data_IF_768318759918
#
_entry.id   IF_768318759918
#
_cell.length_a   1.000
_cell.length_b   1.000
_cell.length_c   1.000
_cell.angle_alpha   90.00
_cell.angle_beta   90.00
_cell.angle_gamma   90.00
#
_symmetry.space_group_name_H-M   'P 1'
#
loop_
_entity.id
_entity.type
_entity.pdbx_description
1 polymer ?
#
# COMPACT_ATOMS: atom_id res chain seq x y z
N UNK A 1 -8.55 -22.39 -44.04
CA UNK A 1 -9.13 -21.90 -42.81
C UNK A 1 -8.17 -21.64 -42.29
N UNK A 2 -7.35 -20.49 -42.08
CA UNK A 2 -6.25 -20.11 -41.11
C UNK A 2 -7.21 -19.33 -39.80
N UNK A 3 -6.73 -20.11 -38.37
CA UNK A 3 -7.16 -19.43 -37.42
C UNK A 3 -6.41 -18.17 -36.82
N UNK A 4 -6.35 -16.68 -37.21
CA UNK A 4 -5.78 -16.00 -36.54
C UNK A 4 -5.93 -15.42 -35.12
N UNK A 5 -5.28 -16.27 -34.27
CA UNK A 5 -5.43 -16.03 -32.54
C UNK A 5 -5.08 -14.84 -32.24
N UNK A 6 -5.63 -13.50 -32.28
CA UNK A 6 -5.33 -12.72 -31.75
C UNK A 6 -4.80 -13.08 -30.39
N UNK A 7 -3.80 -12.55 -29.59
CA UNK A 7 -3.08 -12.90 -28.48
C UNK A 7 -3.53 -11.27 -27.54
N UNK A 8 -4.35 -11.06 -27.31
CA UNK A 8 -4.41 -9.62 -26.77
C UNK A 8 -3.47 -9.73 -25.46
N UNK A 9 -2.59 -9.02 -25.96
CA UNK A 9 -1.02 -8.75 -24.80
C UNK A 9 -1.97 -7.37 -24.15
N UNK A 10 -2.63 -7.56 -23.03
CA UNK A 10 -2.62 -6.07 -22.12
C UNK A 10 -1.60 -5.70 -22.16
N UNK A 11 -1.07 -4.96 -22.48
CA UNK A 11 -0.03 -4.34 -22.10
C UNK A 11 -0.33 -3.41 -21.34
N UNK A 12 0.41 -3.43 -20.17
CA UNK A 12 0.36 -2.87 -18.94
C UNK A 12 0.54 -1.27 -19.19
N UNK A 13 0.21 -0.01 -19.22
CA UNK A 13 0.31 0.80 -19.32
C UNK A 13 1.22 1.55 -18.84
N UNK A 14 2.72 1.45 -19.31
CA UNK A 14 4.07 1.92 -18.31
C UNK A 14 3.92 3.55 -18.02
N UNK A 15 3.99 3.79 -16.76
CA UNK A 15 4.18 5.09 -16.76
C UNK A 15 5.98 5.36 -16.72
N UNK A 16 6.06 6.33 -17.62
CA UNK A 16 7.14 6.94 -17.94
C UNK A 16 8.10 6.93 -16.37
N UNK A 17 9.33 6.36 -16.31
CA UNK A 17 10.07 6.43 -15.41
C UNK A 17 9.80 5.80 -14.14
N UNK A 18 9.80 3.94 -14.57
CA UNK A 18 9.64 3.14 -13.22
C UNK A 18 10.10 1.98 -14.42
N UNK A 19 11.50 1.28 -14.42
CA UNK A 19 12.23 -0.03 -14.69
C UNK A 19 11.91 -1.11 -13.19
N UNK A 20 11.34 -1.93 -13.66
CA UNK A 20 10.50 -2.87 -13.16
C UNK A 20 11.38 -3.71 -12.04
N UNK A 21 11.11 -4.25 -11.51
CA UNK A 21 11.64 -5.63 -10.61
C UNK A 21 10.32 -5.66 -9.35
N UNK A 22 9.26 -6.89 -9.78
CA UNK A 22 7.91 -6.95 -9.09
C UNK A 22 7.58 -6.78 -7.71
N UNK A 23 8.87 -6.89 -6.56
CA UNK A 23 9.07 -6.88 -5.75
C UNK A 23 9.45 -5.33 -5.16
N UNK A 24 10.95 -5.62 -5.15
CA UNK A 24 11.92 -4.41 -5.58
C UNK A 24 11.51 -2.98 -6.32
N UNK A 25 10.53 -2.86 -7.13
CA UNK A 25 10.14 -1.81 -7.70
C UNK A 25 9.18 -0.85 -7.02
N UNK A 26 7.79 -1.78 -6.17
CA UNK A 26 7.09 -0.81 -5.12
C UNK A 26 8.07 -0.07 -4.03
N UNK A 27 9.33 -0.67 -3.67
CA UNK A 27 9.99 -0.73 -2.72
C UNK A 27 10.43 1.03 -3.63
N UNK A 28 11.40 0.65 -4.92
CA UNK A 28 11.96 2.40 -5.39
C UNK A 28 10.47 3.34 -5.40
N UNK A 29 9.50 2.71 -5.82
CA UNK A 29 8.88 3.92 -6.04
C UNK A 29 8.53 4.47 -4.97
N UNK A 30 8.52 3.99 -4.02
CA UNK A 30 7.64 4.46 -2.61
C UNK A 30 8.52 5.77 -1.93
N UNK A 31 10.01 5.71 -2.35
CA UNK A 31 11.49 6.07 -2.22
C UNK A 31 11.08 7.58 -3.12
N UNK A 32 10.64 7.16 -4.03
CA UNK A 32 10.37 8.43 -5.18
C UNK A 32 9.21 9.23 -5.45
N UNK A 33 8.39 8.70 -4.61
CA UNK A 33 7.07 9.12 -4.63
C UNK A 33 7.04 9.52 -2.90
N UNK A 34 7.68 10.18 -2.16
CA UNK A 34 7.52 10.26 -1.01
C UNK A 34 6.35 11.74 -0.62
N UNK A 35 6.01 12.56 -1.74
CA UNK A 35 4.89 13.19 -1.42
C UNK A 35 3.68 12.61 -2.14
N UNK A 36 3.75 12.04 -2.91
CA UNK A 36 2.17 10.91 -3.66
C UNK A 36 1.79 10.25 -2.05
N UNK A 37 2.73 9.23 -1.83
CA UNK A 37 2.17 8.27 -0.49
C UNK A 37 1.68 8.76 0.47
N UNK A 38 1.96 10.21 0.99
CA UNK A 38 1.53 11.00 2.13
C UNK A 38 0.19 11.12 2.08
N UNK A 39 -0.26 11.74 0.75
CA UNK A 39 -1.33 12.12 0.28
C UNK A 39 -2.66 11.62 0.30
N UNK A 40 -2.51 10.26 0.15
CA UNK A 40 -3.03 8.91 0.22
C UNK A 40 -3.49 8.82 1.89
N UNK A 41 -2.34 8.48 3.08
CA UNK A 41 -3.13 8.18 3.92
C UNK A 41 -3.74 9.49 4.55
N UNK A 42 -3.35 10.60 4.41
CA UNK A 42 -4.43 11.85 4.61
C UNK A 42 -6.10 12.10 4.04
N UNK A 43 -5.80 11.36 2.60
CA UNK A 43 -7.25 11.15 2.23
C UNK A 43 -8.18 10.38 3.00
N UNK A 44 -7.50 9.23 3.67
CA UNK A 44 -8.04 7.96 4.51
C UNK A 44 -8.48 8.40 5.87
N UNK A 45 -7.87 9.40 6.43
CA UNK A 45 -7.59 10.50 7.52
C UNK A 45 -9.34 10.75 7.33
N UNK A 46 -8.99 11.63 6.50
CA UNK A 46 -10.03 12.66 6.17
C UNK A 46 -11.77 12.17 5.67
N UNK A 47 -11.84 10.60 5.21
CA UNK A 47 -13.07 9.63 4.77
C UNK A 47 -13.02 9.44 6.41
N UNK A 48 -12.51 9.32 7.33
CA UNK A 48 -12.75 8.60 8.72
C UNK A 48 -12.47 7.26 8.78
N UNK A 49 -11.84 6.62 7.91
CA UNK A 49 -11.42 5.17 7.55
C UNK A 49 -10.35 4.91 8.34
N UNK A 50 -9.62 5.75 8.04
CA UNK A 50 -8.10 5.67 9.28
C UNK A 50 -8.60 6.84 10.56
N UNK A 51 -8.96 6.22 11.55
CA UNK A 51 -9.27 6.62 12.79
C UNK A 51 -7.83 7.73 13.58
N UNK A 52 -6.90 6.48 13.68
CA UNK A 52 -5.51 6.50 14.61
C UNK A 52 -4.23 6.09 13.35
N UNK A 53 -3.15 6.87 13.46
CA UNK A 53 -2.35 6.39 12.74
C UNK A 53 -0.74 6.77 13.41
N UNK A 54 0.28 6.35 13.67
CA UNK A 54 1.34 6.36 14.50
C UNK A 54 2.69 5.62 14.38
N UNK A 55 3.40 6.07 13.87
CA UNK A 55 4.82 5.54 13.86
C UNK A 55 4.99 4.36 15.14
N UNK A 56 5.21 3.97 15.21
CA UNK A 56 5.80 2.92 16.35
C UNK A 56 7.29 2.37 16.67
N UNK A 57 7.82 1.98 15.82
CA UNK A 57 9.52 2.50 16.28
C UNK A 57 10.11 2.19 14.40
N UNK A 58 11.26 2.59 14.77
CA UNK A 58 12.06 2.82 13.24
C UNK A 58 11.68 1.89 12.17
N UNK A 59 10.75 1.00 12.30
CA UNK A 59 11.06 -0.07 11.62
C UNK A 59 9.44 -0.33 11.06
N UNK A 60 8.31 0.20 11.95
CA UNK A 60 7.13 -0.33 12.29
C UNK A 60 5.85 0.89 12.38
N UNK A 61 5.24 0.85 11.39
CA UNK A 61 3.90 2.04 11.73
C UNK A 61 2.86 0.98 11.48
N UNK A 62 2.00 1.59 12.46
CA UNK A 62 0.49 1.20 12.77
C UNK A 62 -0.69 2.14 12.11
N UNK A 63 -1.47 1.51 11.54
CA UNK A 63 -2.69 2.20 11.25
C UNK A 63 -4.05 1.18 12.28
N UNK A 64 -4.77 2.35 12.78
CA UNK A 64 -5.88 1.80 13.39
C UNK A 64 -7.32 2.30 12.61
N UNK A 65 -7.81 1.30 11.62
CA UNK A 65 -9.08 1.71 10.68
C UNK A 65 -10.70 1.05 11.73
N UNK A 66 -11.30 2.03 10.92
CA UNK A 66 -12.73 1.43 10.35
C UNK A 66 -12.76 0.18 9.58
N UNK A 67 -12.98 -1.26 10.27
CA UNK A 67 -12.75 -1.98 9.73
C UNK A 67 -13.94 -1.82 8.41
N UNK A 68 -15.16 -1.97 8.66
CA UNK A 68 -16.21 -1.92 7.40
C UNK A 68 -15.89 -1.21 6.91
N UNK A 69 -15.30 0.45 7.09
CA UNK A 69 -15.13 1.20 5.66
C UNK A 69 -14.18 0.52 4.97
N UNK A 70 -13.05 0.15 5.94
CA UNK A 70 -12.34 -0.40 4.96
C UNK A 70 -12.03 -1.76 4.01
N UNK A 71 -12.94 -2.46 4.63
CA UNK A 71 -13.57 -3.79 3.57
C UNK A 71 -14.26 -3.24 2.38
N UNK A 72 -15.19 -2.03 2.58
CA UNK A 72 -16.06 -1.71 1.64
C UNK A 72 -15.19 -0.70 0.42
N UNK A 73 -14.16 -0.25 1.08
CA UNK A 73 -12.73 0.66 -0.40
C UNK A 73 -12.35 -0.59 -1.17
N UNK A 74 -12.06 0.18 -2.36
CA UNK A 74 -11.57 -0.84 -3.46
C UNK A 74 -9.71 -1.37 -2.43
N UNK A 75 -9.85 -2.40 -2.85
CA UNK A 75 -8.71 -3.26 -2.41
C UNK A 75 -6.88 -2.49 -2.75
N UNK A 76 -7.15 -2.09 -3.83
CA UNK A 76 -5.78 -1.65 -4.51
C UNK A 76 -5.20 -0.31 -3.54
N UNK A 77 -6.81 0.33 -3.25
CA UNK A 77 -6.92 1.77 -2.39
C UNK A 77 -6.59 1.59 -0.98
N UNK A 78 -6.78 0.13 -0.46
CA UNK A 78 -6.36 -0.07 0.85
C UNK A 78 -4.37 -0.24 0.84
N UNK A 79 -4.44 -1.66 -0.21
CA UNK A 79 -3.04 -1.75 -0.91
C UNK A 79 -2.14 -0.08 -0.69
N UNK A 80 -2.48 1.18 -1.19
CA UNK A 80 -1.60 2.06 -1.91
C UNK A 80 -1.70 2.93 -0.22
N UNK A 81 -2.79 3.05 0.73
CA UNK A 81 -2.58 3.19 1.88
C UNK A 81 -1.84 2.67 2.73
N UNK A 82 -1.44 1.75 2.51
CA UNK A 82 -0.47 1.16 3.53
C UNK A 82 0.62 1.13 3.25
N UNK A 83 1.05 1.00 2.07
CA UNK A 83 2.30 1.45 1.48
C UNK A 83 2.57 2.58 1.67
N UNK A 84 1.78 3.96 1.63
CA UNK A 84 2.37 4.88 2.21
C UNK A 84 2.69 4.85 3.43
N UNK A 85 1.97 4.13 4.57
CA UNK A 85 2.31 3.35 6.34
C UNK A 85 3.94 3.14 6.16
N UNK A 86 4.39 2.07 5.50
CA UNK A 86 5.21 1.71 4.98
C UNK A 86 6.62 2.20 4.32
N UNK A 87 6.23 3.25 3.79
CA UNK A 87 6.91 4.74 3.01
C UNK A 87 7.49 5.13 4.49
N UNK A 88 6.94 5.13 5.64
CA UNK A 88 7.10 6.07 7.26
C UNK A 88 8.03 5.78 7.32
N UNK A 89 8.29 4.61 7.80
CA UNK A 89 9.45 3.45 8.41
C UNK A 89 10.34 2.27 7.95
N UNK A 90 10.07 2.76 6.11
CA UNK A 90 10.86 1.47 5.22
C UNK A 90 12.67 2.10 5.08
N UNK A 91 13.70 1.16 5.86
CA UNK A 91 14.71 1.70 5.82
C UNK A 91 15.79 1.05 4.39
N UNK A 92 16.93 2.19 4.58
CA UNK A 92 17.68 2.12 3.09
C UNK A 92 17.62 0.85 2.13
N UNK A 93 17.32 -0.52 3.03
CA UNK A 93 17.04 -1.82 2.06
C UNK A 93 15.66 -2.11 1.80
N UNK A 94 14.87 -1.23 2.26
CA UNK A 94 13.46 -1.42 1.70
C UNK A 94 12.82 -2.80 3.12
N UNK A 95 13.50 -1.98 4.07
CA UNK A 95 12.97 -3.34 5.17
C UNK A 95 11.83 -2.39 6.39
N UNK A 96 10.71 -2.93 6.51
CA UNK A 96 9.84 -2.10 7.71
C UNK A 96 8.40 -2.99 7.43
N UNK A 97 7.57 -2.74 8.28
CA UNK A 97 6.30 -2.96 8.81
C UNK A 97 4.86 -2.37 9.19
N UNK A 98 3.97 -2.48 8.29
CA UNK A 98 3.06 -1.70 8.89
C UNK A 98 1.84 -3.09 9.33
N UNK A 99 1.69 -2.28 10.49
CA UNK A 99 0.04 -3.36 11.00
C UNK A 99 -0.98 -2.77 10.96
N UNK A 100 -2.47 -3.34 10.49
CA UNK A 100 -3.41 -2.64 10.52
C UNK A 100 -4.56 -2.81 10.91
N UNK A 101 -5.05 -2.68 12.42
CA UNK A 101 -5.56 -2.87 12.99
C UNK A 101 -7.09 -2.50 13.21
N UNK A 102 -8.35 -3.33 13.60
CA UNK A 102 -9.41 -2.80 13.69
C UNK A 102 -9.68 -1.71 14.96
N UNK A 103 -10.14 -0.77 14.64
CA UNK A 103 -10.03 0.62 15.72
C UNK A 103 -11.05 -0.29 16.97
N UNK A 104 -12.18 -0.99 16.60
CA UNK A 104 -13.23 -1.62 17.91
C UNK A 104 -12.85 -2.49 19.11
N UNK A 105 -11.47 -3.45 18.26
CA UNK A 105 -11.07 -4.40 18.70
C UNK A 105 -9.87 -4.75 18.66
N UNK A 106 -9.44 -4.37 18.46
CA UNK A 106 -7.91 -4.16 18.09
C UNK A 106 -7.15 -5.63 17.21
N UNK A 107 -8.05 -6.16 16.74
CA UNK A 107 -7.62 -7.62 15.70
C UNK A 107 -7.22 -6.90 14.51
N UNK A 108 -6.20 -7.69 14.09
CA UNK A 108 -5.37 -7.20 13.11
C UNK A 108 -6.20 -7.73 11.83
N UNK A 109 -6.73 -6.58 10.33
CA UNK A 109 -7.09 -6.59 9.25
C UNK A 109 -6.16 -6.83 8.33
N UNK A 110 -4.87 -6.34 8.28
CA UNK A 110 -4.21 -6.51 7.38
C UNK A 110 -2.39 -6.40 7.76
N UNK A 111 -1.52 -6.64 7.25
CA UNK A 111 -0.29 -5.92 7.06
C UNK A 111 0.94 -5.54 5.64
N UNK A 112 1.93 -4.81 6.04
CA UNK A 112 2.66 -4.52 4.63
C UNK A 112 3.88 -5.02 5.39
N UNK A 113 4.41 -6.49 4.97
CA UNK A 113 6.03 -6.60 5.23
C UNK A 113 7.01 -5.93 4.00
N UNK A 114 7.84 -5.15 4.02
CA UNK A 114 9.01 -5.17 3.18
C UNK A 114 8.09 -4.51 2.10
N UNK A 115 7.05 -3.79 2.07
CA UNK A 115 6.46 -3.44 0.95
C UNK A 115 5.38 -4.16 0.12
N UNK A 116 5.34 -5.83 0.89
CA UNK A 116 4.06 -6.61 0.17
C UNK A 116 2.88 -6.36 1.21
N UNK A 117 2.03 -6.39 0.89
CA UNK A 117 0.30 -6.28 1.29
C UNK A 117 -0.11 -7.22 1.17
N UNK A 118 -0.32 -7.76 2.65
CA UNK A 118 -0.55 -9.13 3.13
C UNK A 118 -2.45 -8.98 3.91
N UNK A 119 -3.55 -9.22 3.47
CA UNK A 119 -4.78 -9.47 4.00
C UNK A 119 -4.63 -10.64 5.06
#
# INVERSE_FOLDING_TARGET
MLILSVTSSIVGHRIPGITENPSLGKIKLCKAASGMHSNFIDKYVKSGIISKHNKNSDSEYYFYVDKQKWDEELYESQEVAAIGGWCKVANKNGRGTVAIFDDSNGTTVGRVIDGNYIK
#
